data_IF_036894069217
#
_entry.id   IF_036894069217
#
_cell.length_a   1.000
_cell.length_b   1.000
_cell.length_c   1.000
_cell.angle_alpha   90.00
_cell.angle_beta   90.00
_cell.angle_gamma   90.00
#
_symmetry.space_group_name_H-M   'P 1'
#
loop_
_entity.id
_entity.type
_entity.pdbx_description
1 polymer ?
#
# COMPACT_ATOMS: atom_id res chain seq x y z
N UNK A 1 -1.33 21.46 5.54
CA UNK A 1 -0.61 20.62 4.66
C UNK A 1 -1.74 19.95 3.96
N UNK A 2 -2.01 19.08 2.62
CA UNK A 2 -3.58 18.65 2.17
C UNK A 2 -2.87 17.19 2.67
N UNK A 3 -4.09 16.91 3.65
CA UNK A 3 -4.04 15.38 4.11
C UNK A 3 -4.98 14.21 3.02
N UNK A 4 -4.32 13.43 2.35
CA UNK A 4 -4.96 12.72 1.63
C UNK A 4 -5.71 11.44 2.29
N UNK A 5 -7.37 10.82 1.72
CA UNK A 5 -7.70 9.83 2.31
C UNK A 5 -7.09 8.77 1.22
N UNK A 6 -6.73 7.66 1.79
CA UNK A 6 -6.21 6.59 0.99
C UNK A 6 -6.45 5.41 1.73
N UNK A 7 -7.47 4.52 0.23
CA UNK A 7 -7.98 3.31 0.84
C UNK A 7 -7.26 2.24 0.54
N UNK A 8 -6.78 1.16 1.18
CA UNK A 8 -5.85 0.15 1.20
C UNK A 8 -6.50 -1.28 1.26
N UNK A 9 -6.60 -2.11 0.19
CA UNK A 9 -7.35 -3.37 0.42
C UNK A 9 -6.07 -4.26 0.97
N UNK A 10 -6.35 -4.48 2.17
CA UNK A 10 -5.69 -5.71 2.62
C UNK A 10 -4.90 -4.87 4.01
N UNK A 11 -5.37 -5.27 5.22
CA UNK A 11 -4.85 -4.39 6.84
C UNK A 11 -3.61 -5.32 6.92
N UNK A 12 -3.09 -6.37 6.40
CA UNK A 12 -2.05 -7.15 7.03
C UNK A 12 -0.77 -6.51 6.57
N UNK A 13 -0.25 -6.61 5.47
CA UNK A 13 0.82 -6.14 4.76
C UNK A 13 0.98 -4.63 4.57
N UNK A 14 -0.21 -4.19 4.22
CA UNK A 14 -1.18 -2.87 4.06
C UNK A 14 -0.85 -2.04 5.44
N UNK A 15 -0.54 -2.46 6.22
CA UNK A 15 -0.35 -1.76 7.87
C UNK A 15 0.91 -1.14 7.88
N UNK A 16 2.20 -1.59 6.91
CA UNK A 16 3.77 -1.10 7.00
C UNK A 16 3.19 0.30 5.55
N UNK A 17 2.65 0.06 4.59
CA UNK A 17 2.37 1.32 4.01
C UNK A 17 1.55 2.49 4.43
N UNK A 18 0.26 2.52 5.42
CA UNK A 18 -0.27 2.57 6.27
C UNK A 18 0.36 3.35 7.53
N UNK A 19 1.39 3.11 8.29
CA UNK A 19 1.62 3.79 9.16
C UNK A 19 3.04 4.48 8.52
N UNK A 20 3.55 4.27 7.18
CA UNK A 20 4.63 5.21 6.63
C UNK A 20 3.42 6.81 6.66
N UNK A 21 2.76 6.34 5.79
CA UNK A 21 1.63 7.57 5.40
C UNK A 21 0.88 8.33 6.88
N UNK A 22 0.93 7.63 7.28
CA UNK A 22 0.11 8.31 8.96
C UNK A 22 1.15 9.52 9.34
N UNK A 23 2.83 9.54 9.28
CA UNK A 23 3.60 10.14 9.33
C UNK A 23 3.35 11.66 8.99
N UNK A 24 2.61 11.58 7.24
CA UNK A 24 2.06 12.73 6.79
C UNK A 24 0.91 13.67 6.81
N UNK A 25 0.29 12.51 8.16
CA UNK A 25 -1.18 12.98 8.61
C UNK A 25 -1.98 12.98 7.57
N UNK A 26 -2.31 11.90 7.11
CA UNK A 26 -2.77 11.79 6.13
C UNK A 26 -3.85 10.30 6.66
N UNK A 27 -5.15 10.12 6.22
CA UNK A 27 -6.10 9.52 6.96
C UNK A 27 -6.45 8.43 6.08
N UNK A 28 -6.02 7.07 6.19
CA UNK A 28 -6.44 5.57 5.81
C UNK A 28 -7.28 4.57 6.33
N UNK A 29 -7.96 4.14 5.70
CA UNK A 29 -8.90 3.23 5.77
C UNK A 29 -8.23 2.08 5.11
N UNK A 30 -7.99 1.29 5.94
CA UNK A 30 -7.78 -0.18 5.01
C UNK A 30 -9.55 -1.61 5.16
N UNK A 31 -9.15 -1.99 4.26
CA UNK A 31 -9.91 -2.87 4.08
C UNK A 31 -9.69 -4.27 4.64
N UNK A 32 -10.65 -4.96 4.96
CA UNK A 32 -10.25 -6.26 5.80
C UNK A 32 -11.40 -6.88 6.98
N UNK A 33 -10.79 -8.47 7.18
CA UNK A 33 -12.16 -9.18 7.85
C UNK A 33 -12.65 -8.91 9.23
N UNK A 34 -13.82 -9.38 9.71
CA UNK A 34 -14.55 -8.79 10.72
C UNK A 34 -13.35 -8.30 11.75
N UNK A 35 -12.62 -9.69 12.34
CA UNK A 35 -11.75 -9.42 13.27
C UNK A 35 -10.61 -8.35 13.53
N UNK A 36 -10.31 -8.34 12.16
CA UNK A 36 -9.39 -7.35 11.60
C UNK A 36 -9.96 -5.49 11.68
N UNK A 37 -10.97 -5.87 11.63
CA UNK A 37 -11.70 -4.48 11.35
C UNK A 37 -11.96 -4.02 13.18
N UNK A 38 -12.09 -5.05 14.05
CA UNK A 38 -12.06 -4.74 15.49
C UNK A 38 -11.11 -4.73 15.91
N UNK A 39 -10.27 -5.24 15.48
CA UNK A 39 -8.76 -5.17 16.63
C UNK A 39 -8.02 -3.86 15.74
N UNK A 40 -7.97 -3.55 14.54
CA UNK A 40 -7.41 -2.27 13.86
C UNK A 40 -8.48 -0.56 14.65
N UNK A 41 -9.27 -0.96 14.79
CA UNK A 41 -10.31 -0.15 15.26
C UNK A 41 -10.07 0.54 16.30
N UNK A 42 -10.03 -0.76 17.37
CA UNK A 42 -9.69 -0.51 18.97
C UNK A 42 -7.99 -0.16 19.06
N UNK A 43 -7.30 -1.17 18.79
CA UNK A 43 -5.79 -1.20 19.35
C UNK A 43 -5.10 -0.12 18.41
N UNK A 44 -5.47 0.18 17.47
CA UNK A 44 -4.36 0.22 15.96
C UNK A 44 -3.63 -1.10 15.57
N UNK A 45 -3.19 -0.52 14.46
CA UNK A 45 -1.57 -1.13 13.78
C UNK A 45 -0.67 -1.35 14.84
N UNK A 46 0.03 -2.26 15.06
CA UNK A 46 1.57 -2.11 15.40
C UNK A 46 2.44 -2.77 14.63
N UNK A 47 3.52 -2.09 13.78
CA UNK A 47 4.53 -2.08 13.00
C UNK A 47 6.20 -2.21 13.67
N UNK A 48 6.65 -3.48 14.03
CA UNK A 48 7.85 -3.19 14.72
C UNK A 48 8.95 -3.01 13.26
N UNK A 49 10.00 -2.22 13.42
CA UNK A 49 11.20 -1.58 12.29
C UNK A 49 12.62 -2.04 13.02
N UNK A 50 13.49 -2.96 12.64
CA UNK A 50 14.45 -2.77 12.70
C UNK A 50 15.43 -1.52 11.99
N UNK A 51 16.14 -0.69 13.17
CA UNK A 51 16.55 0.83 12.64
C UNK A 51 18.38 0.24 12.53
N UNK A 52 18.71 1.18 11.49
CA UNK A 52 20.58 1.37 11.04
C UNK A 52 20.73 1.71 12.28
N UNK A 53 22.01 0.71 12.82
CA UNK A 53 22.98 1.26 13.99
C UNK A 53 22.20 1.36 15.44
N UNK A 54 20.74 1.07 15.69
CA UNK A 54 20.50 0.49 16.90
C UNK A 54 20.16 -0.63 16.87
N UNK A 55 20.37 -1.47 18.14
CA UNK A 55 20.24 -2.86 18.55
C UNK A 55 19.13 -3.40 18.42
N UNK A 56 17.85 -2.47 19.46
CA UNK A 56 16.67 -2.44 19.55
C UNK A 56 15.95 -2.04 18.39
N UNK A 57 14.76 -3.10 17.97
CA UNK A 57 13.88 -2.62 17.26
C UNK A 57 13.05 -1.50 17.73
N UNK A 58 12.72 -0.48 16.53
CA UNK A 58 11.05 -0.02 17.23
C UNK A 58 9.87 -0.14 17.13
N UNK A 59 8.88 -0.15 17.49
CA UNK A 59 7.81 -0.38 17.45
C UNK A 59 6.78 0.89 17.17
N UNK A 60 6.28 0.96 15.94
CA UNK A 60 5.19 2.57 15.76
C UNK A 60 3.70 1.60 16.50
N UNK A 61 2.93 2.86 17.04
CA UNK A 61 1.48 2.42 17.43
C UNK A 61 1.22 3.57 16.79
N UNK A 62 0.31 2.92 15.64
CA UNK A 62 -1.06 3.98 14.90
C UNK A 62 -1.79 5.16 15.28
N UNK A 63 -1.87 4.77 16.46
CA UNK A 63 -2.82 5.72 17.48
C UNK A 63 -2.17 6.91 17.96
N UNK A 64 -0.38 6.76 17.82
CA UNK A 64 0.15 8.09 18.05
C UNK A 64 0.90 8.67 17.18
N UNK A 65 0.69 8.48 15.61
CA UNK A 65 1.00 9.00 14.51
C UNK A 65 0.28 10.47 14.57
N UNK A 66 0.57 10.94 13.88
CA UNK A 66 0.07 12.53 13.04
C UNK A 66 -1.33 12.06 12.63
N UNK A 67 -1.31 11.07 11.73
CA UNK A 67 -2.47 10.95 10.53
C UNK A 67 -3.83 10.02 11.70
N UNK A 68 -4.78 9.21 10.75
CA UNK A 68 -5.55 8.96 11.36
C UNK A 68 -5.80 7.58 10.98
N UNK A 69 -5.72 6.34 11.49
CA UNK A 69 -6.20 5.05 10.51
C UNK A 69 -7.87 4.44 11.58
N UNK A 70 -8.74 3.91 10.41
CA UNK A 70 -9.58 3.11 10.62
C UNK A 70 -9.90 1.56 9.59
N UNK A 71 -10.40 0.76 10.00
CA UNK A 71 -10.27 -0.24 9.12
C UNK A 71 -12.46 -0.31 8.72
N UNK A 72 -12.05 -1.43 7.92
CA UNK A 72 -13.95 -1.55 7.30
C UNK A 72 -13.94 -3.02 6.61
N UNK A 73 -15.11 -3.37 6.43
CA UNK A 73 -15.37 -4.44 5.11
C UNK A 73 -15.44 -3.76 4.00
N UNK A 74 -15.35 -4.77 2.68
CA UNK A 74 -15.40 -4.02 1.49
C UNK A 74 -16.82 -3.70 1.14
N UNK A 75 -17.66 -3.78 1.58
CA UNK A 75 -19.14 -3.07 1.02
C UNK A 75 -19.57 -2.00 1.84
N UNK A 76 -18.87 -1.34 2.98
CA UNK A 76 -18.72 -0.14 3.52
C UNK A 76 -18.08 1.01 2.62
N UNK A 77 -17.38 0.68 1.55
CA UNK A 77 -16.90 1.62 1.29
C UNK A 77 -17.17 2.24 -0.33
N UNK A 78 -17.05 3.63 -0.30
CA UNK A 78 -17.16 4.71 -1.59
C UNK A 78 -15.87 4.63 -1.76
N UNK A 79 -15.62 4.44 -2.89
CA UNK A 79 -14.61 4.86 -3.34
C UNK A 79 -14.45 5.88 -3.47
N UNK A 80 -15.01 7.25 -4.06
CA UNK A 80 -15.73 8.30 -4.32
C UNK A 80 -14.65 8.99 -3.07
N UNK A 81 -14.92 8.87 -2.16
CA UNK A 81 -13.82 9.18 -0.74
C UNK A 81 -12.40 9.66 -0.85
N UNK A 82 -11.63 8.65 -1.51
CA UNK A 82 -10.83 8.40 -1.29
C UNK A 82 -9.85 8.75 -2.78
N UNK A 83 -8.46 9.50 -2.35
CA UNK A 83 -7.66 10.26 -3.23
C UNK A 83 -6.88 8.87 -3.90
N UNK A 84 -6.09 8.01 -3.02
CA UNK A 84 -5.68 6.84 -4.14
C UNK A 84 -6.15 5.51 -3.31
N UNK A 85 -5.90 4.82 -3.88
CA UNK A 85 -6.15 3.17 -3.44
C UNK A 85 -5.15 2.51 -3.43
N UNK A 86 -4.28 1.97 -2.71
CA UNK A 86 -3.21 1.13 -2.55
C UNK A 86 -3.79 -0.46 -2.40
N UNK A 87 -3.08 -1.87 -3.07
CA UNK A 87 -3.45 -2.75 -3.03
C UNK A 87 -2.15 -3.54 -3.08
N UNK A 88 -2.88 -4.12 -1.97
CA UNK A 88 -2.10 -4.66 -0.49
C UNK A 88 -2.49 -6.19 -0.32
N UNK A 89 -3.35 -7.19 -0.92
CA UNK A 89 -3.66 -8.50 -0.82
C UNK A 89 -2.52 -9.28 -1.86
N UNK A 90 -3.01 -10.53 -1.81
CA UNK A 90 -2.41 -11.48 -3.32
C UNK A 90 -3.54 -11.58 -3.90
N UNK A 91 -2.81 -11.67 -5.23
CA UNK A 91 -3.85 -11.68 -6.28
C UNK A 91 -4.84 -12.03 -6.37
N UNK A 92 -4.91 -13.74 -6.05
CA UNK A 92 -6.44 -14.65 -5.78
C UNK A 92 -7.33 -14.10 -4.97
N UNK A 93 -6.48 -13.29 -4.06
CA UNK A 93 -8.12 -12.39 -3.00
C UNK A 93 -8.56 -11.82 -3.89
N UNK A 94 -8.17 -11.34 -4.76
CA UNK A 94 -9.64 -9.87 -5.76
C UNK A 94 -10.55 -10.25 -6.21
N UNK A 95 -10.60 -11.94 -6.47
CA UNK A 95 -11.62 -12.58 -7.19
C UNK A 95 -12.72 -12.67 -5.48
N UNK A 96 -12.47 -12.15 -4.43
CA UNK A 96 -13.33 -12.60 -3.20
C UNK A 96 -14.68 -11.97 -3.48
N UNK A 97 -16.07 -12.15 -3.06
CA UNK A 97 -17.44 -12.12 -2.60
C UNK A 97 -17.16 -10.09 -1.82
N UNK A 98 -17.87 -9.10 -2.51
CA UNK A 98 -17.64 -8.00 -1.91
C UNK A 98 -15.97 -7.54 -1.94
N UNK A 99 -15.19 -8.03 -2.37
CA UNK A 99 -14.04 -7.33 -3.23
C UNK A 99 -13.41 -7.09 -4.54
N UNK A 100 -14.00 -8.06 -5.40
CA UNK A 100 -14.58 -8.18 -6.47
C UNK A 100 -15.21 -6.72 -6.91
N UNK A 101 -16.49 -6.72 -6.07
CA UNK A 101 -17.08 -5.53 -6.26
C UNK A 101 -16.68 -4.31 -5.77
N UNK A 102 -15.85 -4.05 -5.40
CA UNK A 102 -15.63 -2.84 -4.86
C UNK A 102 -14.47 -2.34 -5.53
N UNK A 103 -13.22 -3.37 -6.04
CA UNK A 103 -12.32 -3.02 -7.10
C UNK A 103 -13.05 -3.11 -8.44
N UNK A 104 -13.89 -3.54 -8.81
CA UNK A 104 -14.84 -2.84 -10.38
C UNK A 104 -15.41 -1.29 -9.87
N UNK A 105 -15.87 -1.32 -8.95
CA UNK A 105 -15.98 0.43 -8.31
C UNK A 105 -14.92 1.40 -8.33
N UNK A 106 -14.00 1.20 -7.93
CA UNK A 106 -12.39 1.66 -8.09
C UNK A 106 -12.05 1.77 -9.55
N UNK A 107 -12.41 0.90 -10.19
CA UNK A 107 -11.82 0.97 -11.97
C UNK A 107 -12.86 1.68 -12.57
N UNK A 108 -14.26 1.85 -12.13
CA UNK A 108 -15.41 2.71 -12.87
C UNK A 108 -15.39 3.84 -12.23
N UNK A 109 -14.94 3.96 -11.17
CA UNK A 109 -14.75 5.32 -10.61
C UNK A 109 -13.57 6.26 -11.15
N UNK A 110 -12.84 5.49 -11.46
CA UNK A 110 -11.23 5.93 -12.38
C UNK A 110 -10.38 6.63 -11.03
N UNK A 111 -10.43 6.04 -9.74
CA UNK A 111 -9.71 6.29 -8.82
C UNK A 111 -8.05 5.73 -8.70
N UNK A 112 -6.96 6.37 -9.05
CA UNK A 112 -5.72 5.87 -9.12
C UNK A 112 -5.45 4.45 -8.92
N UNK A 113 -4.49 3.94 -8.74
CA UNK A 113 -4.48 2.48 -7.72
C UNK A 113 -3.07 2.74 -7.68
N UNK A 114 -2.25 2.18 -6.61
CA UNK A 114 -0.43 1.71 -6.64
C UNK A 114 -1.00 0.58 -5.56
N UNK A 115 -0.35 -0.55 -6.79
CA UNK A 115 0.00 -1.63 -5.97
C UNK A 115 1.01 -1.88 -5.30
N UNK A 116 0.79 -2.53 -3.71
CA UNK A 116 2.22 -2.90 -3.71
C UNK A 116 2.30 -4.57 -3.53
N UNK A 117 1.63 -4.82 -4.32
CA UNK A 117 1.34 -6.53 -4.45
C UNK A 117 3.03 -7.32 -4.95
N UNK A 118 3.34 -8.53 -4.60
CA UNK A 118 4.28 -9.32 -5.04
C UNK A 118 4.24 -9.62 -6.48
N UNK A 119 2.82 -9.77 -7.23
CA UNK A 119 2.75 -9.89 -8.74
C UNK A 119 2.07 -8.72 -9.63
N UNK A 120 2.60 -8.63 -10.06
CA UNK A 120 2.14 -7.20 -10.93
C UNK A 120 0.79 -7.36 -11.48
N UNK A 121 -0.44 -6.41 -11.01
CA UNK A 121 -1.44 -6.56 -11.68
C UNK A 121 -1.60 -6.35 -13.06
N UNK A 122 -2.43 -6.97 -13.90
CA UNK A 122 -2.73 -6.88 -15.63
C UNK A 122 -2.69 -5.55 -15.77
N UNK A 123 -3.26 -4.85 -15.61
CA UNK A 123 -3.50 -3.60 -15.67
C UNK A 123 -2.31 -2.67 -15.93
N UNK A 124 -0.59 -2.79 -15.24
CA UNK A 124 0.05 -1.82 -14.79
C UNK A 124 1.11 -2.68 -16.28
N UNK A 125 0.45 -4.15 -16.15
CA UNK A 125 1.54 -5.28 -17.89
C UNK A 125 1.07 -4.40 -19.00
N UNK A 126 0.07 -4.41 -19.19
CA UNK A 126 -0.58 -3.51 -20.21
C UNK A 126 0.03 -2.08 -20.43
N UNK A 127 0.72 -1.75 -19.55
CA UNK A 127 1.85 -0.07 -20.21
C UNK A 127 3.41 -0.41 -20.03
N UNK A 128 3.33 -1.93 -20.54
CA UNK A 128 4.17 -2.18 -21.25
C UNK A 128 4.63 -2.11 -22.85
N UNK A 129 5.22 -1.43 -23.16
CA UNK A 129 4.97 -1.21 -24.78
C UNK A 129 5.94 -2.36 -25.69
N UNK A 130 4.84 -3.41 -26.34
CA UNK A 130 5.35 -5.06 -26.72
C UNK A 130 4.79 -5.91 -26.58
N UNK A 131 4.35 -5.78 -24.90
CA UNK A 131 4.31 -6.97 -24.40
C UNK A 131 3.03 -7.53 -23.81
N UNK A 132 3.20 -8.95 -25.41
CA UNK A 132 1.59 -9.74 -25.08
C UNK A 132 0.99 -9.85 -24.27
N UNK A 133 -0.12 -9.44 -22.91
CA UNK A 133 -0.43 -9.94 -22.06
C UNK A 133 -1.74 -10.01 -21.66
N UNK A 134 -2.40 -10.53 -23.76
CA UNK A 134 -3.80 -12.12 -24.05
C UNK A 134 -3.25 -13.38 -23.16
N UNK A 135 -1.63 -13.50 -23.67
CA UNK A 135 -0.71 -14.71 -23.26
C UNK A 135 -0.40 -15.08 -21.54
N UNK A 136 -0.69 -13.61 -21.24
CA UNK A 136 -0.52 -13.85 -19.46
C UNK A 136 -1.65 -13.80 -18.71
N UNK A 137 -2.96 -13.96 -19.12
CA UNK A 137 -4.44 -13.88 -18.68
C UNK A 137 -4.36 -14.97 -17.73
N UNK A 138 -3.70 -16.63 -17.92
CA UNK A 138 -3.46 -17.76 -17.61
C UNK A 138 -2.48 -17.69 -16.39
N UNK A 139 -2.43 -16.74 -16.09
CA UNK A 139 -1.09 -16.67 -14.82
C UNK A 139 -2.01 -15.95 -14.03
N UNK A 140 -3.10 -15.47 -13.72
CA UNK A 140 -4.07 -14.93 -12.78
C UNK A 140 -4.90 -15.65 -12.29
N UNK A 141 -5.24 -15.76 -11.53
CA UNK A 141 -6.50 -16.95 -10.99
C UNK A 141 -7.72 -15.98 -11.20
N UNK A 142 -7.65 -15.36 -11.43
CA UNK A 142 -9.10 -14.23 -12.04
C UNK A 142 -8.68 -13.04 -13.11
N UNK A 143 -8.11 -13.20 -13.93
CA UNK A 143 -7.60 -12.07 -15.31
C UNK A 143 -9.12 -11.04 -14.82
N UNK A 144 -10.05 -11.43 -15.23
CA UNK A 144 -11.49 -10.58 -15.51
C UNK A 144 -11.78 -9.50 -14.53
N UNK A 145 -11.21 -9.92 -13.31
CA UNK A 145 -11.48 -9.25 -11.81
C UNK A 145 -10.77 -7.37 -12.25
N UNK A 146 -9.96 -7.38 -13.58
CA UNK A 146 -8.94 -6.21 -14.21
C UNK A 146 -9.76 -5.68 -15.36
N UNK A 147 -10.69 -6.29 -15.71
CA UNK A 147 -11.27 -5.92 -16.96
C UNK A 147 -11.31 -4.39 -16.92
N UNK A 148 -11.93 -3.74 -16.27
CA UNK A 148 -12.48 -2.52 -16.33
C UNK A 148 -11.59 -1.19 -15.90
N UNK A 149 -10.15 -1.47 -15.46
CA UNK A 149 -8.94 -0.93 -15.36
C UNK A 149 -8.69 -0.12 -16.62
N UNK A 150 -8.63 1.26 -16.12
CA UNK A 150 -7.37 2.13 -17.22
C UNK A 150 -6.18 1.72 -17.03
N UNK A 151 -5.04 1.06 -17.94
CA UNK A 151 -3.87 1.19 -17.49
C UNK A 151 -2.92 2.35 -17.23
N UNK A 152 -3.46 3.16 -17.33
CA UNK A 152 -2.60 4.95 -17.06
C UNK A 152 -2.90 4.99 -15.00
N UNK A 153 -4.01 4.74 -14.93
CA UNK A 153 -4.56 4.69 -13.49
C UNK A 153 -3.78 3.56 -12.50
N UNK A 154 -3.42 2.21 -13.25
CA UNK A 154 -2.54 1.62 -12.19
C UNK A 154 -1.03 1.78 -12.23
N UNK A 155 -0.54 1.69 -11.11
CA UNK A 155 0.97 1.97 -10.50
C UNK A 155 1.15 0.48 -10.23
N UNK A 156 2.66 0.15 -9.75
CA UNK A 156 3.14 -0.78 -8.96
C UNK A 156 4.18 -0.13 -8.28
N UNK A 157 4.42 -0.92 -7.20
CA UNK A 157 5.60 -0.70 -6.15
C UNK A 157 6.71 -1.86 -6.17
N UNK A 158 7.74 -2.09 -6.48
CA UNK A 158 8.63 -3.14 -6.20
C UNK A 158 7.98 -4.17 -4.47
N UNK A 159 8.32 -5.28 -4.49
CA UNK A 159 8.00 -6.10 -3.41
C UNK A 159 9.12 -6.28 -2.69
N UNK A 160 10.00 -4.99 -2.69
CA UNK A 160 11.08 -5.10 -1.83
C UNK A 160 11.64 -5.32 -0.26
N UNK A 161 10.08 -4.54 0.75
CA UNK A 161 9.96 -4.31 2.03
C UNK A 161 9.36 -6.44 2.67
N UNK A 162 9.99 -6.76 3.33
CA UNK A 162 9.92 -7.86 3.47
C UNK A 162 9.38 -7.92 5.12
N UNK A 163 8.23 -8.17 5.68
CA UNK A 163 7.10 -8.71 6.52
C UNK A 163 6.38 -9.58 6.95
N UNK A 164 6.52 -9.90 8.32
CA UNK A 164 5.89 -11.11 8.84
C UNK A 164 5.28 -10.62 9.82
N UNK A 165 3.99 -11.36 10.32
CA UNK A 165 3.28 -11.55 11.31
C UNK A 165 4.16 -12.80 11.84
N UNK A 166 4.63 -12.83 13.13
CA UNK A 166 5.29 -13.84 13.73
C UNK A 166 3.92 -14.91 14.58
N UNK A 167 4.32 -16.69 14.62
CA UNK A 167 3.22 -16.93 14.97
C UNK A 167 3.38 -16.63 16.57
N UNK A 168 1.74 -16.51 17.31
CA UNK A 168 1.59 -16.00 18.17
C UNK A 168 0.97 -14.90 17.87
N UNK A 169 1.58 -13.90 17.20
CA UNK A 169 1.59 -12.09 17.25
C UNK A 169 -0.14 -11.87 17.21
N UNK A 170 -0.48 -11.09 17.32
CA UNK A 170 -1.75 -10.43 17.49
C UNK A 170 -2.10 -10.35 16.08
N UNK A 171 -3.47 -10.14 15.51
CA UNK A 171 -3.62 -9.76 14.03
C UNK A 171 -2.95 -8.66 13.47
N UNK A 172 -2.92 -7.24 14.18
CA UNK A 172 -2.97 -6.18 13.97
C UNK A 172 -1.08 -5.47 14.25
N UNK A 173 -0.49 -7.10 14.20
CA UNK A 173 1.17 -6.70 14.87
C UNK A 173 1.72 -7.36 13.38
N UNK A 174 2.60 -6.59 13.13
CA UNK A 174 3.53 -6.53 11.58
C UNK A 174 5.50 -6.39 12.06
N UNK A 175 5.94 -7.38 11.84
CA UNK A 175 7.43 -7.20 12.29
C UNK A 175 8.09 -7.14 10.67
N UNK A 176 8.85 -6.16 10.38
CA UNK A 176 9.55 -5.77 9.33
C UNK A 176 11.35 -6.42 9.79
N UNK A 177 10.75 -7.79 8.55
CA UNK A 177 12.48 -8.35 8.85
C UNK A 177 13.29 -7.59 7.46
N UNK A 178 13.26 -7.01 6.17
CA UNK A 178 14.12 -6.33 5.57
C UNK A 178 13.55 -4.71 5.26
N UNK A 179 14.06 -4.00 5.58
CA UNK A 179 13.50 -2.43 5.78
C UNK A 179 14.07 -1.86 4.35
N UNK A 180 13.93 -2.46 3.39
CA UNK A 180 14.01 -1.89 2.24
C UNK A 180 12.76 -0.59 1.70
N UNK A 181 12.88 -0.39 0.55
CA UNK A 181 12.00 0.80 0.32
C UNK A 181 10.86 0.25 -1.02
N UNK A 182 9.74 1.06 -0.63
CA UNK A 182 8.57 0.68 -1.97
C UNK A 182 9.12 1.65 -3.02
N UNK A 183 9.44 0.73 -4.35
CA UNK A 183 9.93 1.98 -5.18
C UNK A 183 8.88 1.99 -6.27
N UNK A 184 8.24 2.95 -6.82
CA UNK A 184 7.07 2.83 -7.10
C UNK A 184 7.47 3.60 -8.71
N UNK A 185 6.43 3.21 -9.70
CA UNK A 185 6.48 3.67 -10.87
C UNK A 185 5.47 5.20 -11.05
N UNK A 186 5.79 6.27 -11.73
CA UNK A 186 5.07 6.97 -11.93
C UNK A 186 3.36 6.63 -12.40
N UNK A 187 2.32 7.45 -12.76
CA UNK A 187 0.95 7.26 -13.05
C UNK A 187 1.74 7.68 -14.66
N UNK A 188 0.69 7.45 -15.68
CA UNK A 188 0.84 8.06 -17.08
C UNK A 188 0.47 9.36 -16.77
N UNK A 189 -0.34 9.73 -15.88
CA UNK A 189 -0.66 11.35 -15.77
C UNK A 189 0.27 11.96 -14.66
N UNK A 190 0.69 13.49 -15.24
CA UNK A 190 1.44 14.15 -13.50
C UNK A 190 0.80 14.21 -12.87
N UNK A 191 -0.56 14.54 -12.70
CA UNK A 191 -1.85 15.33 -11.26
C UNK A 191 -1.77 13.86 -10.81
N UNK A 192 -1.83 12.43 -10.98
CA UNK A 192 -2.06 11.14 -10.44
C UNK A 192 -0.54 11.56 -9.47
N UNK A 193 0.23 11.33 -10.25
CA UNK A 193 2.10 11.13 -10.17
C UNK A 193 2.28 12.20 -8.79
N UNK A 194 1.61 13.34 -8.70
CA UNK A 194 1.48 14.37 -7.94
C UNK A 194 1.35 13.99 -6.10
N UNK A 195 0.05 13.41 -6.36
CA UNK A 195 0.05 12.78 -4.95
C UNK A 195 1.13 11.60 -4.53
N UNK A 196 1.40 10.75 -5.77
CA UNK A 196 2.76 10.04 -4.96
C UNK A 196 4.35 10.50 -4.68
N UNK A 197 4.21 11.64 -5.12
CA UNK A 197 4.97 12.35 -4.86
C UNK A 197 5.11 13.19 -3.71
N UNK A 198 4.00 13.50 -3.49
CA UNK A 198 3.61 14.44 -1.93
C UNK A 198 3.45 13.48 -1.33
N UNK A 199 3.43 11.67 -1.05
CA UNK A 199 3.26 11.12 -0.29
C UNK A 199 4.84 10.48 0.01
N UNK A 200 5.78 10.34 -1.06
CA UNK A 200 7.08 10.13 -1.01
C UNK A 200 7.41 11.41 0.03
N UNK A 201 7.47 12.59 -0.06
CA UNK A 201 7.76 13.87 0.80
C UNK A 201 7.43 13.83 1.95
N UNK A 202 6.33 13.27 2.45
CA UNK A 202 6.16 13.59 3.58
C UNK A 202 6.63 11.94 4.49
N UNK A 203 6.69 11.00 3.43
CA UNK A 203 7.03 9.65 4.14
C UNK A 203 9.00 10.06 4.28
N UNK A 204 9.58 10.79 3.47
CA UNK A 204 11.06 11.21 3.55
C UNK A 204 11.23 11.96 4.44
N UNK A 205 10.13 13.11 5.08
CA UNK A 205 10.36 13.80 6.03
C UNK A 205 9.95 13.55 7.52
N UNK A 206 9.38 12.59 7.59
CA UNK A 206 9.56 11.41 8.76
C UNK A 206 10.19 11.72 9.53
N UNK A 207 9.92 11.83 11.24
CA UNK A 207 10.98 11.17 11.94
C UNK A 207 9.88 11.07 13.64
N UNK A 208 10.78 10.02 14.25
CA UNK A 208 10.16 9.43 15.00
C UNK A 208 11.34 9.50 16.66
N UNK A 209 10.36 10.00 17.38
CA UNK A 209 11.35 10.52 18.42
C UNK A 209 11.10 9.12 19.50
N UNK A 210 12.58 8.53 19.52
CA UNK A 210 12.55 7.13 20.57
C UNK A 210 12.71 7.23 21.77
N UNK A 211 12.99 9.10 22.70
CA UNK A 211 12.87 9.44 23.61
C UNK A 211 14.47 10.03 23.99
N UNK A 212 15.59 9.26 23.25
CA UNK A 212 16.58 9.99 22.77
C UNK A 212 16.91 10.82 21.94
N UNK A 213 15.62 11.62 21.08
CA UNK A 213 15.54 12.49 19.89
C UNK A 213 15.13 11.77 18.82
N UNK A 214 14.82 12.43 18.01
CA UNK A 214 14.23 12.15 16.58
C UNK A 214 15.24 11.52 15.56
N UNK A 215 14.79 10.46 15.66
CA UNK A 215 15.45 9.62 13.96
C UNK A 215 14.58 9.77 12.93
N UNK A 216 15.44 9.46 11.60
CA UNK A 216 14.69 8.63 10.80
C UNK A 216 13.99 7.38 11.01
N UNK A 217 13.24 6.91 10.14
CA UNK A 217 12.94 5.51 9.85
C UNK A 217 12.62 4.88 8.57
N UNK A 218 13.11 3.80 8.76
CA UNK A 218 13.65 3.22 7.26
C UNK A 218 12.21 2.69 6.74
N UNK A 219 12.27 1.99 5.30
CA UNK A 219 11.10 1.72 4.32
C UNK A 219 10.76 3.08 3.94
N UNK A 220 11.30 3.55 2.97
CA UNK A 220 10.61 4.98 2.09
C UNK A 220 9.71 4.47 0.95
N UNK A 221 9.08 5.37 0.96
CA UNK A 221 7.88 5.21 -0.48
C UNK A 221 9.36 6.35 -1.32
N UNK A 222 9.71 5.70 -2.84
CA UNK A 222 10.87 5.99 -3.85
C UNK A 222 9.63 5.82 -5.24
N UNK A 223 9.29 7.26 -5.82
CA UNK A 223 8.70 7.72 -6.97
C UNK A 223 9.85 7.65 -8.11
N UNK A 224 9.68 6.82 -8.97
CA UNK A 224 10.34 6.45 -10.11
C UNK A 224 9.54 7.31 -11.45
N UNK A 225 9.85 8.04 -12.85
CA UNK A 225 9.45 8.24 -13.70
C UNK A 225 9.15 6.89 -15.12
N UNK A 226 10.54 5.83 -14.61
CA UNK A 226 10.15 4.88 -15.45
C UNK A 226 9.16 3.86 -14.98
N UNK A 227 8.47 3.35 -15.65
CA UNK A 227 7.75 1.77 -15.63
C UNK A 227 8.31 0.73 -15.35
N UNK A 228 9.89 0.33 -15.30
CA UNK A 228 10.50 -0.21 -14.89
C UNK A 228 11.06 -0.73 -13.65
N UNK A 229 11.17 0.32 -12.82
CA UNK A 229 12.06 -0.10 -12.28
C UNK A 229 11.04 -0.79 -10.61
N UNK A 230 9.80 -0.93 -10.67
CA UNK A 230 9.09 -1.66 -9.85
C UNK A 230 9.20 -3.54 -10.09
N UNK A 231 10.08 -3.82 -11.40
CA UNK A 231 9.87 -4.70 -11.72
C UNK A 231 11.62 -5.54 -11.93
N UNK A 232 12.51 -4.39 -11.58
CA UNK A 232 13.81 -4.44 -10.93
C UNK A 232 14.61 -5.19 -9.25
N UNK A 233 14.51 -6.26 -9.34
CA UNK A 233 14.57 -6.91 -7.90
C UNK A 233 16.21 -6.55 -7.56
N UNK A 234 17.45 -6.11 -8.84
CA UNK A 234 18.23 -5.42 -8.23
C UNK A 234 18.96 -3.66 -8.70
N UNK A 235 18.29 -3.69 -8.96
CA UNK A 235 18.79 -1.62 -9.23
C UNK A 235 18.57 -0.85 -7.96
#
# INVERSE_FOLDING_TARGET
MMAYNVLILGASYGSLLATKLLFGGHKITMVCLPAEVEAFNSEGARVRLPIRGRKEPVELDSRKLPGKLSATGPTDVNPADYDLVALAMQEPQYRSPGVRELLDAVARGRIPCMSIMNMPPLPYLKRIPGLNTDALTSAFTDASVWSNFDPGLLTLCSPDPQAIRPPGEKINFLLVTLPTNFKVARFDSDKDTAILRRLEKDVDGARYNTGDGPIELPVKLRVHDSIFVPLAKWA
#
